data_IF_834270283536
#
_entry.id   IF_834270283536
#
_cell.length_a   1.000
_cell.length_b   1.000
_cell.length_c   1.000
_cell.angle_alpha   90.00
_cell.angle_beta   90.00
_cell.angle_gamma   90.00
#
_symmetry.space_group_name_H-M   'P 1'
#
loop_
_entity.id
_entity.type
_entity.pdbx_description
1 polymer ?
#
# COMPACT_ATOMS: atom_id res chain seq x y z
N UNK A 1 14.44 -7.01 -42.61
CA UNK A 1 13.37 -6.39 -41.82
C UNK A 1 13.40 -6.99 -40.15
N UNK A 2 13.98 -5.97 -39.52
CA UNK A 2 13.62 -6.84 -38.00
C UNK A 2 12.26 -5.98 -37.12
N UNK A 3 11.53 -7.63 -37.21
CA UNK A 3 10.46 -7.62 -36.26
C UNK A 3 10.54 -6.74 -35.15
N UNK A 4 10.15 -5.72 -34.90
CA UNK A 4 10.06 -5.15 -33.68
C UNK A 4 8.19 -5.80 -32.90
N UNK A 5 8.84 -7.00 -31.49
CA UNK A 5 8.01 -7.20 -30.58
C UNK A 5 6.88 -5.84 -30.48
N UNK A 6 5.77 -6.12 -30.68
CA UNK A 6 5.02 -5.57 -30.10
C UNK A 6 5.01 -5.35 -28.69
N UNK A 7 5.49 -4.39 -28.08
CA UNK A 7 4.74 -4.37 -26.41
C UNK A 7 3.32 -5.06 -26.56
N UNK A 8 2.81 -5.83 -25.16
CA UNK A 8 1.21 -6.43 -25.36
C UNK A 8 1.08 -5.32 -24.16
N UNK A 9 -0.01 -4.51 -25.13
CA UNK A 9 -1.11 -3.59 -24.53
C UNK A 9 -1.34 -4.27 -23.05
N UNK A 10 -1.59 -3.09 -21.92
CA UNK A 10 -2.24 -3.65 -20.64
C UNK A 10 -3.48 -4.54 -20.51
N UNK A 11 -4.02 -5.46 -20.07
CA UNK A 11 -5.11 -6.11 -20.17
C UNK A 11 -5.86 -5.20 -19.42
N UNK A 12 -7.34 -4.83 -19.89
CA UNK A 12 -8.21 -3.54 -19.44
C UNK A 12 -8.82 -4.15 -17.85
N UNK A 13 -8.83 -3.44 -17.39
CA UNK A 13 -9.26 -3.06 -16.04
C UNK A 13 -10.93 -3.48 -16.04
N UNK A 14 -11.29 -4.98 -15.33
CA UNK A 14 -12.59 -5.53 -15.43
C UNK A 14 -13.40 -4.72 -14.43
N UNK A 15 -14.46 -3.69 -13.92
CA UNK A 15 -15.63 -3.12 -13.50
C UNK A 15 -15.65 -4.29 -12.16
N UNK A 16 -15.31 -3.80 -11.00
CA UNK A 16 -16.13 -4.51 -9.70
C UNK A 16 -16.39 -4.08 -8.46
N UNK A 17 -16.89 -4.42 -7.48
CA UNK A 17 -16.80 -3.56 -6.27
C UNK A 17 -16.67 -4.53 -5.23
N UNK A 18 -16.75 -3.88 -4.22
CA UNK A 18 -16.08 -4.94 -2.65
C UNK A 18 -16.56 -4.37 -1.40
N UNK A 19 -16.78 -4.90 -0.23
CA UNK A 19 -17.53 -4.18 0.49
C UNK A 19 -16.90 -4.95 1.76
N UNK A 20 -16.52 -4.02 2.82
CA UNK A 20 -15.94 -4.08 4.18
C UNK A 20 -17.69 -3.98 5.20
N UNK A 21 -17.77 -5.30 5.42
CA UNK A 21 -18.94 -5.31 5.85
C UNK A 21 -18.64 -5.19 7.54
N UNK A 22 -19.20 -4.41 8.38
CA UNK A 22 -18.95 -4.01 9.87
C UNK A 22 -19.98 -4.87 10.65
N UNK A 23 -20.02 -5.20 11.45
CA UNK A 23 -20.57 -6.13 12.45
C UNK A 23 -20.98 -5.10 13.43
N UNK A 24 -22.04 -5.43 14.48
CA UNK A 24 -22.56 -4.73 15.19
C UNK A 24 -21.62 -4.67 16.37
N UNK A 25 -20.41 -5.40 16.54
CA UNK A 25 -19.82 -5.59 17.44
C UNK A 25 -18.48 -4.90 17.13
N UNK A 26 -18.03 -4.05 15.53
CA UNK A 26 -17.38 -3.16 14.81
C UNK A 26 -15.98 -4.63 14.45
N UNK A 27 -16.82 -5.53 14.38
CA UNK A 27 -15.66 -6.86 13.37
C UNK A 27 -15.76 -6.68 11.57
N UNK A 28 -15.07 -7.02 11.11
CA UNK A 28 -15.02 -7.22 9.57
C UNK A 28 -15.02 -8.77 9.16
N UNK A 29 -15.88 -8.80 8.54
CA UNK A 29 -15.98 -9.76 7.34
C UNK A 29 -14.81 -10.18 6.60
N UNK A 30 -14.72 -10.87 6.60
CA UNK A 30 -13.17 -11.50 5.40
C UNK A 30 -13.42 -13.43 5.56
N UNK A 31 -13.51 -12.76 3.87
CA UNK A 31 -14.16 -14.28 3.02
C UNK A 31 -12.47 -15.48 2.53
N UNK A 32 -12.49 -16.33 2.99
CA UNK A 32 -10.98 -17.43 2.52
C UNK A 32 -11.33 -18.30 1.50
N UNK A 33 -10.90 -18.55 0.38
CA UNK A 33 -11.65 -19.62 -0.05
C UNK A 33 -10.54 -20.79 0.14
N UNK A 34 -11.19 -21.91 0.39
CA UNK A 34 -10.08 -23.06 0.62
C UNK A 34 -10.16 -24.27 -0.96
N UNK A 35 -8.86 -23.80 -1.04
CA UNK A 35 -8.25 -24.54 -2.35
C UNK A 35 -8.42 -25.34 -3.16
N UNK A 36 -9.26 -24.21 -4.25
CA UNK A 36 -9.57 -24.83 -6.13
C UNK A 36 -9.29 -23.29 -6.88
N UNK A 37 -8.89 -22.33 -6.37
CA UNK A 37 -9.50 -21.81 -7.78
C UNK A 37 -8.42 -21.06 -7.96
N UNK A 38 -8.55 -20.79 -9.87
CA UNK A 38 -7.34 -20.28 -10.18
C UNK A 38 -6.67 -18.74 -9.97
N UNK A 39 -7.32 -17.90 -9.37
CA UNK A 39 -6.78 -16.98 -8.79
C UNK A 39 -7.10 -16.59 -7.43
N UNK A 40 -5.76 -16.00 -6.77
CA UNK A 40 -5.68 -15.71 -5.41
C UNK A 40 -5.63 -16.71 -4.48
N UNK A 41 -5.35 -17.81 -4.59
CA UNK A 41 -5.71 -19.58 -4.02
C UNK A 41 -5.03 -19.37 -2.46
N UNK A 42 -6.25 -19.26 -1.01
CA UNK A 42 -5.70 -19.23 0.27
C UNK A 42 -5.64 -17.43 0.55
N UNK A 43 -5.94 -16.94 -0.23
CA UNK A 43 -6.13 -15.35 0.40
C UNK A 43 -7.19 -14.98 0.74
N UNK A 44 -7.27 -13.88 2.00
CA UNK A 44 -8.55 -13.53 2.86
C UNK A 44 -8.50 -12.27 2.13
N UNK A 45 -9.92 -12.52 1.87
CA UNK A 45 -10.75 -10.77 0.85
C UNK A 45 -12.30 -10.38 1.54
N UNK A 46 -12.15 -9.20 1.00
CA UNK A 46 -13.68 -8.56 1.59
C UNK A 46 -14.05 -8.88 0.54
N UNK A 47 -15.98 -9.86 0.88
CA UNK A 47 -16.76 -9.98 0.06
C UNK A 47 -16.68 -9.15 -1.34
N UNK A 48 -16.57 -9.33 -2.68
CA UNK A 48 -16.90 -8.89 -3.77
C UNK A 48 -16.41 -9.48 -5.19
N UNK A 49 -16.73 -8.76 -6.07
CA UNK A 49 -16.89 -9.66 -7.36
C UNK A 49 -17.06 -8.58 -8.42
N UNK A 50 -17.33 -8.98 -10.15
CA UNK A 50 -17.47 -7.85 -11.30
C UNK A 50 -18.62 -7.62 -11.10
N UNK A 51 -19.16 -6.66 -11.55
CA UNK A 51 -20.08 -5.98 -12.38
C UNK A 51 -20.84 -6.86 -13.29
N UNK A 52 -22.17 -7.57 -12.72
CA UNK A 52 -22.66 -8.17 -14.05
C UNK A 52 -24.13 -7.01 -14.33
N UNK A 53 -24.54 -7.62 -15.66
CA UNK A 53 -25.57 -6.95 -16.42
C UNK A 53 -26.83 -6.80 -15.08
N UNK A 54 -26.89 -7.68 -14.59
CA UNK A 54 -28.05 -7.53 -13.69
C UNK A 54 -28.24 -6.28 -12.57
N UNK A 55 -26.39 -5.95 -12.58
CA UNK A 55 -26.42 -4.31 -11.55
C UNK A 55 -26.68 -3.28 -12.25
N UNK A 56 -26.87 -3.08 -13.37
CA UNK A 56 -26.98 -2.02 -14.57
C UNK A 56 -25.87 -1.79 -15.32
N UNK A 57 -26.03 -0.71 -15.96
CA UNK A 57 -25.36 -0.02 -16.84
C UNK A 57 -23.74 0.19 -16.50
N UNK A 58 -22.73 -0.29 -16.85
CA UNK A 58 -21.26 -0.18 -17.09
C UNK A 58 -20.88 0.95 -17.91
N UNK A 59 -19.95 2.12 -17.93
CA UNK A 59 -19.59 2.76 -19.22
C UNK A 59 -18.55 1.93 -19.45
N UNK A 60 -18.14 2.46 -20.98
CA UNK A 60 -17.61 1.75 -21.56
C UNK A 60 -15.84 1.54 -21.21
N UNK A 61 -14.77 0.66 -21.87
CA UNK A 61 -13.62 1.19 -21.40
C UNK A 61 -13.12 2.28 -22.05
N UNK A 62 -12.16 2.83 -21.51
CA UNK A 62 -11.25 3.75 -22.08
C UNK A 62 -12.38 5.57 -21.52
N UNK A 63 -13.94 5.05 -20.58
CA UNK A 63 -14.13 6.42 -20.33
C UNK A 63 -13.70 6.35 -18.45
N UNK A 64 -13.70 7.80 -18.37
CA UNK A 64 -13.18 7.94 -16.98
C UNK A 64 -14.55 7.81 -16.29
N UNK A 65 -15.65 7.82 -16.52
CA UNK A 65 -16.62 7.64 -15.66
C UNK A 65 -16.89 6.45 -15.02
N UNK A 66 -16.49 5.12 -16.11
CA UNK A 66 -15.91 3.71 -15.18
C UNK A 66 -15.49 4.04 -14.23
N UNK A 67 -14.78 4.46 -13.97
CA UNK A 67 -13.86 4.64 -11.94
C UNK A 67 -14.61 5.22 -11.24
N UNK A 68 -15.98 6.27 -12.12
CA UNK A 68 -16.79 6.37 -10.83
C UNK A 68 -17.44 5.57 -10.36
N UNK A 69 -18.26 6.27 -8.72
CA UNK A 69 -19.34 5.71 -7.41
C UNK A 69 -20.51 5.73 -8.65
N UNK A 70 -21.29 4.73 -8.54
CA UNK A 70 -22.51 4.37 -9.25
C UNK A 70 -23.20 3.62 -8.58
N UNK A 71 -24.78 3.29 -9.12
CA UNK A 71 -25.62 2.56 -8.77
C UNK A 71 -25.87 1.09 -8.99
N UNK A 72 -24.63 0.94 -9.94
CA UNK A 72 -24.34 -0.07 -10.47
C UNK A 72 -23.27 -0.90 -9.84
N UNK A 73 -22.53 0.14 -9.46
CA UNK A 73 -20.97 -0.72 -8.33
C UNK A 73 -21.82 -1.23 -6.94
N UNK A 74 -22.74 -0.32 -6.49
CA UNK A 74 -23.56 -0.18 -5.44
C UNK A 74 -24.21 -1.83 -5.44
N UNK A 75 -25.28 -1.51 -6.78
CA UNK A 75 -25.69 -3.14 -6.39
C UNK A 75 -24.90 -4.06 -6.44
N UNK A 76 -23.88 -4.35 -7.33
CA UNK A 76 -23.24 -5.14 -7.45
C UNK A 76 -22.63 -5.70 -6.11
N UNK A 77 -21.67 -4.15 -5.48
CA UNK A 77 -21.91 -4.60 -3.87
C UNK A 77 -22.40 -5.92 -3.04
N UNK A 78 -23.52 -5.12 -3.09
CA UNK A 78 -24.35 -5.71 -2.29
C UNK A 78 -24.64 -7.29 -3.00
N UNK A 79 -24.90 -8.03 -4.12
CA UNK A 79 -25.60 -8.76 -4.28
C UNK A 79 -24.72 -10.25 -4.39
N UNK A 80 -22.82 -9.28 -4.66
CA UNK A 80 -21.58 -10.54 -4.16
C UNK A 80 -21.51 -10.50 -3.21
N UNK A 81 -21.44 -9.51 -2.07
CA UNK A 81 -21.37 -10.20 -0.41
C UNK A 81 -23.07 -11.20 0.01
N UNK A 82 -24.00 -10.85 -1.00
CA UNK A 82 -25.06 -11.73 -0.37
C UNK A 82 -24.76 -12.97 -1.50
N UNK A 83 -24.21 -13.39 -2.74
CA UNK A 83 -23.57 -14.32 -4.01
C UNK A 83 -22.59 -15.60 -3.10
N UNK A 84 -21.71 -14.18 -1.82
CA UNK A 84 -20.56 -15.35 -1.24
C UNK A 84 -20.51 -15.48 -0.17
N UNK A 85 -21.43 -14.39 0.93
CA UNK A 85 -21.49 -14.79 2.37
C UNK A 85 -22.94 -15.42 2.83
N UNK A 86 -24.22 -15.49 2.01
CA UNK A 86 -25.06 -15.14 2.04
C UNK A 86 -26.03 -14.37 3.18
N UNK A 87 -25.23 -13.13 3.34
CA UNK A 87 -25.59 -12.23 4.55
C UNK A 87 -26.49 -11.37 3.53
N UNK A 88 -27.38 -10.95 4.06
CA UNK A 88 -28.65 -10.00 2.97
C UNK A 88 -28.77 -8.94 3.84
N UNK A 89 -28.40 -7.76 2.45
CA UNK A 89 -28.24 -6.57 2.65
C UNK A 89 -29.63 -5.69 1.77
N UNK A 90 -30.69 -5.73 2.77
CA UNK A 90 -31.94 -5.51 1.74
C UNK A 90 -32.68 -4.90 3.13
N UNK A 91 -33.72 -3.97 2.53
CA UNK A 91 -34.81 -3.31 3.18
C UNK A 91 -35.90 -3.04 2.43
N UNK A 92 -36.99 -3.22 3.61
CA UNK A 92 -38.36 -2.43 2.69
C UNK A 92 -38.08 -1.01 2.17
N UNK A 93 -38.08 -0.74 0.94
CA UNK A 93 -38.58 0.97 0.67
C UNK A 93 -39.47 1.33 1.14
N UNK A 94 -40.33 1.44 1.70
CA UNK A 94 -41.54 2.01 2.46
C UNK A 94 -40.82 2.52 3.79
N UNK A 95 -40.48 1.43 4.95
CA UNK A 95 -40.45 1.49 6.35
C UNK A 95 -38.87 1.83 6.24
N UNK A 96 -37.48 1.49 5.33
CA UNK A 96 -36.37 1.76 5.37
C UNK A 96 -35.89 0.60 6.38
N UNK A 97 -36.47 -0.41 7.01
CA UNK A 97 -36.36 -1.51 8.11
C UNK A 97 -35.25 -2.25 7.20
N UNK A 98 -34.59 -3.29 7.56
CA UNK A 98 -33.70 -4.45 7.06
C UNK A 98 -35.06 -5.61 6.85
N UNK A 99 -34.38 -6.12 5.66
CA UNK A 99 -35.28 -7.62 5.53
C UNK A 99 -34.74 -8.67 6.39
N UNK A 100 -35.49 -9.72 6.49
CA UNK A 100 -34.74 -10.61 7.15
C UNK A 100 -35.59 -11.78 6.35
N UNK A 101 -34.96 -12.56 6.28
CA UNK A 101 -35.23 -13.58 5.39
C UNK A 101 -34.71 -15.08 5.82
N UNK A 102 -35.41 -16.01 6.19
CA UNK A 102 -34.95 -17.17 6.61
C UNK A 102 -33.51 -18.16 6.28
N UNK A 103 -32.81 -18.89 6.65
CA UNK A 103 -31.55 -18.91 5.93
C UNK A 103 -32.20 -20.31 4.69
N UNK A 104 -32.59 -21.15 4.75
CA UNK A 104 -33.12 -22.05 4.04
C UNK A 104 -33.24 -20.82 2.14
N UNK A 105 -34.44 -20.43 2.72
CA UNK A 105 -35.16 -19.14 1.83
C UNK A 105 -33.65 -18.52 0.96
N UNK A 106 -32.78 -17.68 1.67
CA UNK A 106 -31.64 -17.09 1.20
C UNK A 106 -30.98 -18.25 0.40
N UNK A 107 -30.39 -19.32 1.17
CA UNK A 107 -29.99 -20.42 0.25
C UNK A 107 -30.27 -20.67 -0.60
N UNK A 108 -31.22 -20.70 -0.85
CA UNK A 108 -31.94 -21.39 -2.51
C UNK A 108 -32.21 -20.15 -3.36
N UNK A 109 -32.25 -19.11 -2.51
CA UNK A 109 -32.06 -17.96 -3.53
C UNK A 109 -30.65 -17.37 -4.19
N UNK A 110 -29.99 -17.89 -2.98
CA UNK A 110 -28.33 -17.34 -3.38
C UNK A 110 -28.19 -18.20 -4.91
N UNK A 111 -28.09 -20.01 -4.74
CA UNK A 111 -28.15 -20.56 -5.99
C UNK A 111 -28.91 -20.42 -7.22
N UNK A 112 -30.13 -19.64 -6.84
CA UNK A 112 -30.42 -19.06 -8.03
C UNK A 112 -29.86 -18.00 -8.66
N UNK A 113 -29.88 -16.90 -8.11
CA UNK A 113 -29.09 -16.01 -8.68
C UNK A 113 -27.44 -16.08 -9.28
N UNK A 114 -26.86 -17.18 -8.27
CA UNK A 114 -25.72 -17.26 -9.21
C UNK A 114 -25.50 -18.12 -10.18
N UNK A 115 -26.80 -19.03 -10.64
CA UNK A 115 -26.63 -19.64 -11.42
C UNK A 115 -27.53 -18.73 -12.74
N UNK A 116 -27.86 -17.44 -12.31
CA UNK A 116 -28.32 -16.69 -13.24
C UNK A 116 -29.49 -17.05 -14.22
N UNK A 117 -30.58 -17.97 -12.75
CA UNK A 117 -31.55 -18.10 -13.20
C UNK A 117 -32.87 -17.07 -12.62
N UNK A 118 -32.53 -16.11 -11.58
CA UNK A 118 -33.08 -15.31 -11.57
C UNK A 118 -32.43 -14.23 -11.00
N UNK A 119 -32.72 -12.64 -11.06
CA UNK A 119 -31.80 -11.36 -10.39
C UNK A 119 -31.85 -11.40 -9.21
N UNK A 120 -30.85 -10.59 -8.60
CA UNK A 120 -30.71 -10.51 -7.28
C UNK A 120 -32.17 -9.64 -7.33
N UNK A 121 -32.78 -8.42 -7.38
CA UNK A 121 -33.51 -7.67 -7.66
C UNK A 121 -35.19 -8.38 -8.15
N UNK A 122 -35.13 -9.42 -8.64
CA UNK A 122 -36.28 -9.98 -8.82
C UNK A 122 -36.53 -11.05 -7.68
N UNK A 123 -35.74 -12.05 -7.30
CA UNK A 123 -35.40 -12.36 -5.85
C UNK A 123 -36.43 -12.05 -4.94
N UNK A 124 -35.65 -10.68 -4.66
CA UNK A 124 -35.81 -9.93 -3.42
C UNK A 124 -37.55 -9.61 -3.68
N UNK A 125 -38.06 -9.12 -4.76
CA UNK A 125 -39.52 -9.16 -4.68
C UNK A 125 -40.37 -10.70 -4.42
N UNK A 126 -39.51 -11.45 -4.42
CA UNK A 126 -40.36 -12.45 -4.57
C UNK A 126 -40.71 -12.64 -2.78
N UNK A 127 -39.68 -11.63 -1.71
CA UNK A 127 -39.67 -12.02 -0.53
C UNK A 127 -40.64 -10.86 0.00
N UNK A 128 -40.61 -9.69 -0.69
CA UNK A 128 -41.43 -8.59 -0.13
C UNK A 128 -41.48 -7.79 -1.43
N UNK A 129 -43.11 -7.66 -1.59
CA UNK A 129 -43.36 -6.71 -3.66
C UNK A 129 -42.48 -5.19 -3.01
N UNK A 130 -42.48 -4.87 -1.66
CA UNK A 130 -41.64 -3.20 -1.62
C UNK A 130 -39.74 -3.52 -1.46
N UNK A 131 -39.37 -4.86 -1.23
CA UNK A 131 -38.02 -4.75 -0.76
C UNK A 131 -37.35 -4.27 -1.78
N UNK A 132 -36.23 -4.21 -1.25
CA UNK A 132 -35.14 -3.53 -2.72
C UNK A 132 -33.26 -3.18 -1.64
N UNK A 133 -32.44 -3.46 -2.79
CA UNK A 133 -31.29 -3.56 -1.96
C UNK A 133 -30.50 -2.17 -0.96
N UNK A 134 -29.85 -2.18 -0.16
CA UNK A 134 -29.81 -1.48 0.81
C UNK A 134 -28.33 -0.90 0.31
N UNK A 135 -28.42 -0.04 -1.25
CA UNK A 135 -27.35 0.40 -1.59
C UNK A 135 -26.91 2.04 -0.88
N UNK A 136 -28.13 2.74 -0.21
CA UNK A 136 -27.95 3.72 -0.06
C UNK A 136 -27.16 3.86 1.45
N UNK A 137 -26.81 2.77 2.13
CA UNK A 137 -26.50 2.74 3.53
C UNK A 137 -24.74 2.54 2.94
N UNK A 138 -24.35 2.41 1.82
CA UNK A 138 -22.99 1.90 1.74
C UNK A 138 -22.27 3.25 1.25
N UNK A 139 -21.26 3.31 2.04
CA UNK A 139 -20.55 4.51 2.24
C UNK A 139 -19.04 4.49 0.99
N UNK A 140 -18.65 5.02 0.00
CA UNK A 140 -17.37 4.95 -0.98
C UNK A 140 -16.31 5.15 -0.19
N UNK A 141 -15.48 3.84 0.28
CA UNK A 141 -14.05 4.18 0.72
C UNK A 141 -12.59 4.14 -0.27
N UNK A 142 -12.78 3.64 -1.20
CA UNK A 142 -11.20 4.35 -2.07
C UNK A 142 -11.25 3.12 -3.68
N UNK A 143 -11.42 3.61 -4.32
CA UNK A 143 -11.34 2.82 -5.56
C UNK A 143 -9.66 2.62 -6.13
N UNK A 144 -9.35 1.24 -6.54
CA UNK A 144 -8.40 0.40 -6.40
C UNK A 144 -8.03 -0.01 -7.60
N UNK A 145 -7.19 0.50 -8.98
CA UNK A 145 -6.99 -0.38 -10.28
C UNK A 145 -5.70 -1.09 -10.49
N UNK A 146 -5.90 -2.10 -10.89
CA UNK A 146 -4.78 -3.32 -10.70
C UNK A 146 -3.68 -2.87 -11.72
N UNK A 147 -2.45 -2.90 -11.01
CA UNK A 147 -1.46 -2.84 -11.81
C UNK A 147 -1.30 -3.25 -13.58
N UNK A 148 -0.43 -2.33 -14.17
CA UNK A 148 -0.31 -2.64 -15.44
C UNK A 148 0.30 -4.02 -15.80
N UNK A 149 1.36 -4.47 -14.44
CA UNK A 149 1.94 -5.78 -15.00
C UNK A 149 1.73 -6.88 -14.46
N UNK A 150 0.10 -7.32 -14.36
CA UNK A 150 -0.54 -7.97 -13.58
C UNK A 150 -2.00 -8.06 -15.01
N UNK A 151 -1.97 -9.57 -14.92
CA UNK A 151 -2.81 -9.85 -15.68
C UNK A 151 -4.02 -9.99 -15.90
N UNK A 152 -4.39 -10.22 -14.67
CA UNK A 152 -6.12 -10.09 -14.42
C UNK A 152 -6.04 -8.80 -13.56
N UNK A 153 -6.58 -8.08 -14.35
CA UNK A 153 -7.08 -6.59 -14.22
C UNK A 153 -8.48 -6.26 -13.59
N UNK A 154 -8.55 -5.65 -12.29
CA UNK A 154 -9.73 -4.85 -12.25
C UNK A 154 -9.87 -3.39 -11.80
N UNK A 155 -10.84 -3.00 -11.63
CA UNK A 155 -10.89 -1.23 -11.01
C UNK A 155 -12.27 -1.36 -10.38
N UNK A 156 -11.67 -1.76 -8.72
CA UNK A 156 -12.65 -1.86 -7.95
C UNK A 156 -12.67 -0.77 -6.96
N UNK A 157 -14.19 -0.71 -6.44
CA UNK A 157 -14.65 0.16 -5.76
C UNK A 157 -15.21 -0.75 -4.46
N UNK A 158 -14.20 0.29 -3.68
CA UNK A 158 -14.49 -0.70 -2.28
C UNK A 158 -15.43 0.38 -1.49
N UNK A 159 -16.04 -0.35 -0.62
CA UNK A 159 -17.38 0.29 0.33
C UNK A 159 -17.13 0.00 1.41
N UNK A 160 -17.60 0.86 2.66
CA UNK A 160 -17.73 0.49 3.91
C UNK A 160 -19.64 0.47 4.30
N UNK A 161 -19.78 -0.66 4.56
CA UNK A 161 -21.40 -0.83 5.16
C UNK A 161 -21.53 -1.21 7.00
N UNK A 162 -22.19 -0.42 7.84
CA UNK A 162 -22.29 -0.53 9.03
C UNK A 162 -23.79 -1.24 9.50
N UNK A 163 -23.75 -2.31 9.39
CA UNK A 163 -24.89 -2.89 10.46
C UNK A 163 -25.67 -2.16 11.75
N UNK A 164 -26.22 -2.44 12.20
CA UNK A 164 -27.24 -1.39 12.94
C UNK A 164 -25.96 -1.65 14.53
N UNK A 165 -26.11 -0.74 15.54
CA UNK A 165 -25.56 -1.38 16.66
C UNK A 165 -26.55 -2.60 17.83
N UNK A 166 -25.85 -3.53 18.57
CA UNK A 166 -26.96 -4.49 19.43
C UNK A 166 -28.43 -4.13 19.40
N UNK A 167 -28.54 -2.53 19.93
CA UNK A 167 -29.88 -2.02 20.73
C UNK A 167 -31.04 -1.98 19.53
N UNK A 168 -30.08 -1.71 18.48
CA UNK A 168 -31.04 -1.29 16.96
C UNK A 168 -31.24 -2.73 16.21
N UNK A 169 -30.94 -4.06 16.89
CA UNK A 169 -31.01 -5.32 15.51
C UNK A 169 -32.52 -6.45 15.94
N UNK A 170 -33.03 -6.39 15.01
CA UNK A 170 -33.66 -7.56 15.36
C UNK A 170 -32.92 -8.56 15.44
N UNK A 171 -33.41 -9.60 16.42
CA UNK A 171 -32.65 -10.80 16.64
C UNK A 171 -32.50 -11.92 15.10
N UNK A 172 -33.37 -11.54 14.42
CA UNK A 172 -33.67 -12.24 13.42
C UNK A 172 -32.24 -12.00 12.09
N UNK A 173 -32.02 -10.84 12.38
CA UNK A 173 -31.17 -10.09 11.39
C UNK A 173 -29.23 -10.98 12.51
N UNK A 174 -29.25 -11.10 13.36
CA UNK A 174 -28.06 -11.58 14.25
C UNK A 174 -28.12 -12.96 13.96
N UNK A 175 -29.17 -13.60 13.45
CA UNK A 175 -28.94 -15.09 13.04
C UNK A 175 -28.57 -15.37 11.62
N UNK A 176 -28.28 -14.09 10.90
CA UNK A 176 -27.64 -14.05 9.55
C UNK A 176 -26.37 -14.10 9.55
N UNK A 177 -25.64 -13.54 10.67
CA UNK A 177 -24.17 -13.49 11.12
C UNK A 177 -23.64 -14.84 11.49
N UNK A 178 -22.65 -14.88 11.22
CA UNK A 178 -21.70 -15.83 11.96
C UNK A 178 -21.36 -15.33 13.52
N UNK A 179 -21.59 -16.42 14.28
CA UNK A 179 -21.02 -16.30 15.66
C UNK A 179 -19.59 -16.07 16.07
N UNK A 180 -19.66 -15.11 16.95
CA UNK A 180 -18.36 -14.78 17.32
C UNK A 180 -17.36 -15.98 17.49
N UNK A 181 -15.95 -15.84 16.53
CA UNK A 181 -15.12 -16.62 15.97
C UNK A 181 -15.60 -18.22 15.76
N UNK A 182 -16.49 -18.10 15.14
CA UNK A 182 -17.32 -19.37 14.44
C UNK A 182 -16.83 -18.84 12.84
N UNK A 183 -16.93 -20.04 11.83
CA UNK A 183 -16.44 -20.21 10.74
C UNK A 183 -17.40 -21.07 9.89
N UNK A 184 -18.47 -20.00 9.35
CA UNK A 184 -19.56 -20.58 7.97
C UNK A 184 -18.81 -20.76 7.06
N UNK A 185 -19.34 -22.03 6.61
CA UNK A 185 -18.55 -22.66 5.18
C UNK A 185 -19.61 -22.45 3.80
N UNK A 186 -19.48 -21.74 3.05
CA UNK A 186 -20.40 -21.77 2.42
C UNK A 186 -19.87 -22.32 0.86
N UNK A 187 -20.53 -23.29 -0.01
CA UNK A 187 -20.30 -23.71 -1.00
C UNK A 187 -20.90 -22.66 -2.03
N UNK A 188 -20.17 -22.60 -2.99
CA UNK A 188 -20.34 -21.70 -4.04
C UNK A 188 -20.05 -22.93 -5.23
N UNK A 189 -21.27 -22.89 -5.91
CA UNK A 189 -20.93 -22.91 -7.53
C UNK A 189 -19.82 -22.25 -8.61
N UNK A 190 -19.10 -22.45 -9.25
CA UNK A 190 -18.50 -21.87 -9.83
C UNK A 190 -18.71 -21.94 -11.08
N UNK A 191 -18.45 -20.65 -11.95
CA UNK A 191 -18.93 -20.33 -13.75
C UNK A 191 -18.63 -21.37 -14.56
N UNK A 192 -17.44 -22.23 -14.12
CA UNK A 192 -17.34 -23.17 -14.83
C UNK A 192 -17.70 -24.55 -14.32
N UNK A 193 -18.41 -24.81 -13.22
CA UNK A 193 -18.98 -25.85 -12.92
C UNK A 193 -18.66 -26.54 -11.40
N UNK A 194 -17.18 -25.87 -11.33
CA UNK A 194 -17.04 -26.54 -9.63
C UNK A 194 -17.40 -25.85 -8.69
N UNK A 195 -16.79 -26.42 -7.18
CA UNK A 195 -17.34 -25.90 -6.20
C UNK A 195 -16.33 -25.21 -5.54
N UNK A 196 -16.11 -23.60 -5.33
CA UNK A 196 -15.13 -23.01 -4.45
C UNK A 196 -15.79 -22.97 -3.03
N UNK A 197 -15.27 -23.44 -1.91
CA UNK A 197 -15.75 -23.46 -0.52
C UNK A 197 -14.90 -22.24 -0.07
N UNK A 198 -15.66 -21.59 0.60
CA UNK A 198 -15.46 -19.77 1.07
C UNK A 198 -15.52 -19.90 2.08
N UNK A 199 -14.87 -19.74 3.55
CA UNK A 199 -15.21 -19.58 4.96
C UNK A 199 -15.29 -18.23 4.77
N UNK A 200 -16.48 -17.88 5.61
CA UNK A 200 -16.82 -16.78 6.10
C UNK A 200 -16.32 -16.41 7.70
N UNK A 201 -16.04 -15.24 8.25
CA UNK A 201 -15.32 -15.16 9.20
C UNK A 201 -15.66 -13.50 9.58
N UNK A 202 -16.15 -13.37 10.76
CA UNK A 202 -15.81 -11.94 11.46
C UNK A 202 -14.79 -11.80 12.25
N UNK A 203 -14.19 -11.00 12.22
CA UNK A 203 -12.88 -10.38 13.26
C UNK A 203 -12.76 -9.05 13.63
N UNK A 204 -12.03 -8.95 14.56
CA UNK A 204 -11.26 -7.20 14.78
C UNK A 204 -10.54 -6.97 13.35
N UNK A 205 -10.48 -6.03 13.17
CA UNK A 205 -9.52 -5.40 11.83
C UNK A 205 -8.28 -5.45 12.14
N UNK A 206 -7.60 -5.18 13.57
CA UNK A 206 -6.44 -5.37 14.21
C UNK A 206 -6.03 -6.85 14.69
N UNK A 207 -7.19 -7.73 14.89
CA UNK A 207 -6.90 -9.02 14.51
C UNK A 207 -6.79 -9.57 13.23
N UNK A 208 -7.26 -9.11 12.23
CA UNK A 208 -6.90 -9.52 10.69
C UNK A 208 -5.82 -9.24 10.50
N UNK A 209 -5.15 -8.02 10.61
CA UNK A 209 -3.92 -7.27 10.53
C UNK A 209 -2.67 -8.16 11.41
N UNK A 210 -3.12 -8.26 12.56
CA UNK A 210 -2.57 -8.93 13.19
C UNK A 210 -1.76 -10.53 12.61
N UNK A 211 -2.34 -11.21 12.11
CA UNK A 211 -2.12 -12.79 11.57
C UNK A 211 -1.96 -12.47 10.16
N UNK A 212 -2.07 -11.29 9.24
CA UNK A 212 -1.15 -11.09 7.83
C UNK A 212 0.25 -10.65 8.55
N UNK A 213 0.75 -9.96 9.22
CA UNK A 213 1.75 -9.43 9.88
C UNK A 213 2.51 -10.76 9.93
N UNK A 214 1.98 -11.37 10.75
CA UNK A 214 2.47 -12.58 11.08
C UNK A 214 2.89 -13.96 9.89
N UNK A 215 2.02 -13.99 8.85
CA UNK A 215 2.18 -14.55 8.07
C UNK A 215 1.42 -15.89 8.19
N UNK A 216 0.07 -15.97 8.95
CA UNK A 216 -1.19 -16.56 8.77
C UNK A 216 -2.04 -16.80 8.13
N UNK A 217 -2.44 -15.82 7.49
CA UNK A 217 -2.80 -15.12 6.51
C UNK A 217 -2.32 -14.75 5.31
N UNK A 218 -3.13 -14.72 4.32
CA UNK A 218 -2.36 -13.71 3.00
C UNK A 218 -3.57 -12.23 2.80
N UNK A 219 -2.95 -11.57 2.52
CA UNK A 219 -3.58 -10.26 3.16
C UNK A 219 -3.48 -9.75 1.13
N UNK A 220 -3.79 -8.96 0.44
CA UNK A 220 -3.64 -8.13 -0.63
C UNK A 220 -2.98 -6.33 0.00
N UNK A 221 -2.41 -5.91 -0.99
CA UNK A 221 -2.09 -5.05 -0.52
C UNK A 221 -3.61 -3.81 0.04
N UNK A 222 -4.37 -3.78 -0.71
CA UNK A 222 -6.10 -3.29 -0.85
C UNK A 222 -6.36 -4.12 0.44
N UNK A 223 -6.64 -5.51 0.97
CA UNK A 223 -7.08 -5.64 2.56
C UNK A 223 -6.07 -5.02 3.02
N UNK A 224 -5.21 -5.12 3.29
CA UNK A 224 -4.17 -4.93 4.25
C UNK A 224 -4.28 -3.55 5.26
N UNK A 225 -4.25 -2.47 3.31
CA UNK A 225 -4.31 -1.00 4.19
C UNK A 225 -6.12 -0.69 4.67
N UNK A 226 -6.72 -1.15 3.75
CA UNK A 226 -8.28 -0.51 4.74
C UNK A 226 -8.17 -1.28 6.01
N UNK A 227 -8.33 -2.71 6.49
CA UNK A 227 -8.18 -3.17 7.84
C UNK A 227 -7.01 -2.26 8.19
N UNK A 228 -6.05 -2.29 8.17
CA UNK A 228 -4.92 -1.48 9.32
C UNK A 228 -5.75 0.20 9.56
N UNK A 229 -6.42 0.93 8.30
CA UNK A 229 -7.08 2.35 8.45
C UNK A 229 -8.34 1.82 9.47
N UNK A 230 -9.34 1.14 9.24
CA UNK A 230 -10.08 0.93 9.60
C UNK A 230 -10.01 0.21 11.37
N UNK A 231 -8.81 -0.27 11.94
CA UNK A 231 -8.67 -0.89 12.94
C UNK A 231 -7.81 0.55 13.84
N UNK A 232 -7.65 1.72 13.55
CA UNK A 232 -7.05 2.24 14.04
C UNK A 232 -8.59 3.44 14.39
N UNK A 233 -9.62 3.20 14.65
CA UNK A 233 -10.72 3.75 14.84
C UNK A 233 -11.69 2.86 15.38
N UNK A 234 -12.05 1.41 15.29
CA UNK A 234 -12.72 1.05 15.70
C UNK A 234 -12.25 -0.45 17.15
N UNK A 235 -10.82 -0.62 16.50
CA UNK A 235 -10.05 -1.39 17.79
C UNK A 235 -9.50 -0.76 18.38
N UNK A 236 -10.04 0.71 19.17
CA UNK A 236 -9.36 1.67 20.40
C UNK A 236 -9.29 0.97 21.12
N UNK A 237 -8.88 0.75 22.10
CA UNK A 237 -8.53 0.30 23.79
C UNK A 237 -9.70 1.08 24.77
N UNK A 238 -10.27 0.43 26.07
CA UNK A 238 -10.60 -0.60 25.87
C UNK A 238 -11.39 -0.83 24.78
N UNK A 239 -11.80 -2.30 24.02
CA UNK A 239 -12.41 -2.60 22.78
C UNK A 239 -13.45 -4.32 23.88
N UNK A 240 -13.33 -4.51 24.83
CA UNK A 240 -13.79 -5.78 25.76
C UNK A 240 -14.73 -4.86 26.71
N UNK A 241 -16.22 -4.73 26.54
CA UNK A 241 -16.81 -3.80 27.14
C UNK A 241 -17.06 -2.26 26.81
N UNK A 242 -16.87 -2.40 25.75
CA UNK A 242 -17.03 -0.95 25.02
C UNK A 242 -18.40 -0.93 24.87
N UNK A 243 -18.97 0.78 25.44
CA UNK A 243 -20.55 1.11 25.48
C UNK A 243 -21.22 1.12 24.26
N UNK A 244 -22.33 0.94 23.90
CA UNK A 244 -22.96 1.28 22.30
C UNK A 244 -22.77 2.70 21.93
N UNK A 245 -22.43 3.66 22.76
CA UNK A 245 -22.70 5.22 22.61
C UNK A 245 -21.01 5.22 22.73
N UNK A 246 -20.25 4.92 23.01
CA UNK A 246 -18.59 4.56 22.39
C UNK A 246 -18.15 3.79 20.71
N UNK A 247 -18.89 2.93 21.32
CA UNK A 247 -19.11 2.12 19.10
C UNK A 247 -19.36 2.81 18.71
N UNK A 248 -20.82 3.94 18.82
CA UNK A 248 -21.43 4.54 17.57
C UNK A 248 -19.83 6.13 17.26
N UNK A 249 -19.43 6.35 18.36
CA UNK A 249 -18.33 7.57 18.63
C UNK A 249 -17.30 7.39 17.73
N UNK A 250 -16.90 5.62 17.74
CA UNK A 250 -15.83 5.19 16.53
C UNK A 250 -16.22 4.81 15.33
N UNK A 251 -17.81 4.54 14.99
CA UNK A 251 -17.98 4.24 13.70
C UNK A 251 -18.09 5.77 13.10
N UNK A 252 -18.86 6.64 13.63
CA UNK A 252 -18.87 8.81 13.37
C UNK A 252 -17.12 8.97 13.01
N UNK A 253 -16.04 8.73 13.75
CA UNK A 253 -14.48 8.84 13.69
C UNK A 253 -14.16 8.68 12.22
N UNK A 254 -14.97 6.85 11.97
CA UNK A 254 -13.98 6.16 10.94
C UNK A 254 -15.06 6.95 9.79
N UNK A 255 -16.43 7.71 9.82
CA UNK A 255 -17.15 8.42 9.06
C UNK A 255 -16.41 9.28 8.10
N UNK A 256 -16.10 10.31 9.27
CA UNK A 256 -15.52 11.49 9.19
C UNK A 256 -14.08 11.31 8.66
N UNK A 257 -13.40 10.72 8.77
CA UNK A 257 -11.73 10.27 8.42
C UNK A 257 -12.28 9.66 6.78
N UNK A 258 -13.08 8.85 6.43
CA UNK A 258 -13.18 9.17 5.31
C UNK A 258 -13.63 9.86 3.94
N UNK A 259 -14.07 10.89 4.62
CA UNK A 259 -14.28 12.26 4.13
C UNK A 259 -13.59 12.94 4.32
N UNK A 260 -12.65 12.66 4.92
CA UNK A 260 -11.66 13.54 5.11
C UNK A 260 -10.29 13.20 4.16
N UNK A 261 -9.54 15.19 4.10
CA UNK A 261 -8.17 14.57 3.24
C UNK A 261 -8.35 15.31 2.35
N UNK A 262 -6.88 15.57 1.22
CA UNK A 262 -7.38 16.49 -0.12
C UNK A 262 -6.59 15.22 -1.04
N UNK A 263 -7.27 14.07 -2.35
CA UNK A 263 -8.95 14.27 -2.03
C UNK A 263 -8.86 13.58 -0.54
N UNK A 264 -10.25 13.29 -0.47
CA UNK A 264 -11.05 12.14 0.39
C UNK A 264 -10.63 11.10 0.36
N UNK A 265 -11.00 10.11 1.30
CA UNK A 265 -10.73 8.74 1.14
C UNK A 265 -11.46 8.35 0.10
N UNK A 266 -13.04 8.53 -0.09
CA UNK A 266 -14.08 8.31 -0.71
C UNK A 266 -14.02 8.59 -2.29
N UNK A 267 -13.23 9.31 -2.38
CA UNK A 267 -12.61 9.51 -3.96
C UNK A 267 -10.62 9.07 -4.60
N UNK A 268 -10.44 8.87 -3.29
CA UNK A 268 -8.57 8.39 -3.78
C UNK A 268 -9.33 6.96 -4.89
N UNK A 269 -8.44 7.38 -5.94
CA UNK A 269 -7.69 6.41 -6.72
C UNK A 269 -6.67 5.77 -6.86
N UNK A 270 -6.41 4.28 -6.63
CA UNK A 270 -5.12 3.96 -6.25
C UNK A 270 -5.02 2.68 -7.35
N UNK A 271 -3.62 2.72 -8.11
CA UNK A 271 -3.07 1.79 -8.87
C UNK A 271 -1.14 1.83 -8.00
N UNK A 272 -1.56 0.84 -7.14
CA UNK A 272 0.11 0.28 -6.90
C UNK A 272 0.97 0.30 -7.51
N UNK A 273 2.22 1.06 -7.54
CA UNK A 273 3.84 1.28 -8.22
C UNK A 273 5.04 0.55 -6.55
N UNK A 274 5.33 0.02 -7.47
CA UNK A 274 6.82 -0.28 -6.57
C UNK A 274 7.46 1.10 -6.93
N UNK A 275 7.79 1.46 -5.90
CA UNK A 275 8.88 2.77 -5.75
C UNK A 275 10.60 2.40 -5.42
N UNK A 276 10.72 1.58 -4.33
CA UNK A 276 11.82 0.69 -4.27
C UNK A 276 11.83 -0.56 -3.52
N UNK A 277 12.63 -1.14 -3.23
CA UNK A 277 13.12 -2.15 -2.31
C UNK A 277 13.75 -2.00 -0.97
N UNK A 278 13.33 -2.70 0.15
CA UNK A 278 13.84 -2.09 0.96
C UNK A 278 15.03 -3.52 1.62
N UNK A 279 16.16 -3.05 2.61
CA UNK A 279 17.18 -4.24 2.41
C UNK A 279 16.92 -5.18 3.26
N UNK A 280 15.96 -5.64 3.59
CA UNK A 280 15.25 -6.70 3.84
C UNK A 280 14.71 -7.52 2.53
N UNK A 281 14.41 -7.22 1.47
CA UNK A 281 13.46 -7.52 0.58
C UNK A 281 12.44 -7.32 0.27
N UNK A 282 11.77 -6.33 0.85
CA UNK A 282 10.46 -6.78 0.62
C UNK A 282 10.23 -4.99 -0.05
N UNK A 283 9.32 -5.60 -1.05
CA UNK A 283 8.36 -4.01 -2.21
C UNK A 283 8.32 -3.11 -1.42
N UNK A 284 8.42 -1.72 -1.35
CA UNK A 284 7.53 -0.55 -1.16
C UNK A 284 6.74 0.06 -2.19
N UNK A 285 5.56 -0.17 -2.13
CA UNK A 285 3.97 0.04 -3.11
C UNK A 285 3.67 1.95 -2.16
N UNK A 286 4.40 2.56 -3.17
CA UNK A 286 3.42 3.92 -3.67
C UNK A 286 2.23 4.02 -3.89
N UNK A 287 1.52 4.90 -3.66
CA UNK A 287 -0.50 4.79 -3.36
C UNK A 287 -0.43 5.62 -4.30
N UNK A 288 0.46 6.88 -4.64
CA UNK A 288 0.14 8.49 -4.70
C UNK A 288 -0.40 7.91 -6.62
N UNK A 289 -0.37 7.34 -7.38
CA UNK A 289 -1.05 6.87 -8.87
C UNK A 289 -2.27 6.23 -8.99
N UNK A 290 -2.91 6.90 -9.52
CA UNK A 290 -4.46 6.27 -9.79
C UNK A 290 -4.70 5.11 -11.09
N UNK A 291 -3.01 5.22 -12.11
CA UNK A 291 -3.04 4.05 -12.71
C UNK A 291 -3.23 4.95 -14.33
N UNK A 292 -2.93 3.86 -15.38
CA UNK A 292 -2.84 4.94 -16.66
C UNK A 292 -4.03 5.31 -17.58
N UNK A 293 -5.32 4.59 -17.03
CA UNK A 293 -6.71 4.80 -17.44
C UNK A 293 -7.04 6.13 -17.21
N UNK A 294 -6.63 6.27 -15.64
CA UNK A 294 -7.20 7.96 -15.07
C UNK A 294 -5.87 9.02 -15.36
N UNK A 295 -5.13 8.37 -16.35
CA UNK A 295 -3.80 9.88 -17.07
C UNK A 295 -4.95 11.01 -17.67
N UNK A 296 -4.37 12.06 -16.81
CA UNK A 296 -5.01 13.43 -17.61
C UNK A 296 -6.49 13.68 -16.57
N UNK A 297 -6.86 12.90 -15.67
CA UNK A 297 -7.91 13.49 -14.31
C UNK A 297 -7.45 13.92 -13.60
N UNK A 298 -8.42 14.58 -13.00
CA UNK A 298 -7.95 14.80 -11.34
C UNK A 298 -8.00 13.96 -10.91
N UNK A 299 -8.14 12.90 -10.43
CA UNK A 299 -8.30 11.58 -9.57
C UNK A 299 -6.69 11.38 -8.87
N UNK A 300 -6.34 11.16 -7.71
CA UNK A 300 -4.98 10.84 -7.09
C UNK A 300 -5.20 9.71 -5.81
N UNK A 301 -4.18 9.37 -5.90
CA UNK A 301 -4.55 7.97 -4.28
C UNK A 301 -3.77 8.61 -3.01
N UNK A 302 -3.13 7.69 -2.13
CA UNK A 302 -2.65 8.40 -1.48
C UNK A 302 -1.26 8.52 -1.21
N UNK A 303 -0.79 9.80 -0.70
CA UNK A 303 0.91 10.14 -0.93
C UNK A 303 1.53 10.29 0.03
N UNK A 304 0.63 9.83 1.37
CA UNK A 304 1.71 10.06 2.80
C UNK A 304 2.25 8.89 3.32
N UNK A 305 1.14 7.85 2.93
CA UNK A 305 1.49 6.27 3.39
C UNK A 305 1.47 5.33 2.08
N UNK A 306 2.87 4.30 2.36
CA UNK A 306 3.36 3.20 1.25
C UNK A 306 2.78 1.46 2.40
N UNK A 307 2.70 0.75 0.79
CA UNK A 307 2.20 -0.59 1.74
C UNK A 307 3.83 -1.28 1.66
N UNK A 308 4.31 -1.73 2.67
CA UNK A 308 5.55 -2.97 2.65
C UNK A 308 5.18 -4.02 1.97
N UNK A 309 5.70 -4.97 1.73
CA UNK A 309 5.14 -6.09 1.20
C UNK A 309 6.09 -7.78 0.65
N UNK A 310 5.97 -8.71 0.91
CA UNK A 310 6.89 -9.35 0.26
C UNK A 310 6.82 -10.56 -0.34
N UNK A 311 6.32 -10.05 -1.97
CA UNK A 311 6.06 -11.12 -3.06
C UNK A 311 6.77 -12.48 -2.93
N UNK A 312 6.23 -13.43 -2.27
CA UNK A 312 7.02 -15.13 -2.76
C UNK A 312 6.03 -15.40 -3.62
N UNK A 313 6.40 -16.74 -4.77
CA UNK A 313 5.77 -16.97 -5.37
C UNK A 313 4.18 -16.58 -6.14
N UNK A 314 3.89 -15.47 -6.14
CA UNK A 314 2.67 -14.84 -5.71
C UNK A 314 1.38 -14.40 -4.78
N UNK A 315 1.92 -15.00 -3.29
CA UNK A 315 1.36 -14.35 -2.43
C UNK A 315 1.69 -13.28 -1.76
N UNK A 316 1.21 -12.50 -1.23
CA UNK A 316 1.91 -11.11 -0.08
C UNK A 316 1.71 -11.94 1.53
N UNK A 317 2.96 -11.50 1.67
CA UNK A 317 3.10 -12.27 2.94
C UNK A 317 4.21 -10.51 3.37
N UNK A 318 4.15 -10.95 4.90
CA UNK A 318 5.05 -9.67 6.31
C UNK A 318 4.35 -8.44 5.37
N UNK A 319 3.08 -8.23 5.15
CA UNK A 319 2.60 -6.58 5.32
C UNK A 319 2.87 -5.54 5.91
N UNK A 320 3.16 -4.60 5.54
CA UNK A 320 2.83 -3.66 6.30
C UNK A 320 2.70 -2.37 6.08
N UNK A 321 2.23 -1.78 6.55
CA UNK A 321 1.60 0.48 6.12
C UNK A 321 2.24 1.44 7.06
N UNK A 322 3.38 1.93 6.30
CA UNK A 322 4.07 3.07 7.00
C UNK A 322 4.01 4.35 6.26
N UNK A 323 4.52 5.26 7.45
CA UNK A 323 5.01 6.75 6.43
C UNK A 323 5.53 6.33 5.88
N UNK A 324 5.35 7.21 4.40
CA UNK A 324 6.37 7.10 3.42
C UNK A 324 7.49 8.14 3.71
N UNK A 325 7.36 8.78 4.29
CA UNK A 325 8.41 10.05 4.57
C UNK A 325 9.65 9.41 5.44
N UNK A 326 9.08 8.40 5.69
CA UNK A 326 10.37 7.23 7.45
C UNK A 326 10.65 6.59 6.66
N UNK A 327 10.08 5.72 5.94
CA UNK A 327 10.60 4.41 4.81
C UNK A 327 11.93 5.16 3.77
N UNK A 328 11.52 6.62 3.13
CA UNK A 328 12.35 7.13 2.33
C UNK A 328 13.70 7.36 2.96
N UNK A 329 13.30 7.95 4.60
CA UNK A 329 14.48 8.44 5.20
C UNK A 329 15.44 7.33 6.27
N UNK A 330 14.58 6.13 6.25
CA UNK A 330 15.45 5.08 6.82
C UNK A 330 16.33 4.45 5.67
N UNK A 331 16.10 4.32 4.35
CA UNK A 331 16.63 3.81 3.41
C UNK A 331 17.67 4.64 2.79
N UNK A 332 17.69 6.15 3.01
CA UNK A 332 18.19 6.70 2.63
C UNK A 332 19.36 6.51 3.55
N UNK A 333 19.49 6.79 5.26
CA UNK A 333 19.74 6.18 6.28
C UNK A 333 20.71 4.69 6.10
N UNK A 334 20.23 4.07 5.95
CA UNK A 334 21.06 2.65 5.56
C UNK A 334 21.79 2.41 4.36
N UNK A 335 21.69 3.48 3.34
CA UNK A 335 22.49 3.47 2.13
C UNK A 335 23.46 4.95 2.51
N UNK A 336 23.40 5.84 3.55
CA UNK A 336 24.55 6.09 4.12
C UNK A 336 25.33 4.86 4.46
N UNK A 337 26.78 4.90 4.22
CA UNK A 337 27.94 4.11 4.92
C UNK A 337 27.63 3.93 6.61
N UNK A 338 27.73 3.08 7.14
CA UNK A 338 28.10 2.89 8.82
C UNK A 338 29.01 3.80 8.88
N UNK A 339 29.13 4.31 10.30
CA UNK A 339 30.16 5.04 10.67
C UNK A 339 31.27 3.90 11.44
N UNK A 340 30.81 2.81 11.43
CA UNK A 340 31.17 2.00 12.27
C UNK A 340 32.39 1.00 11.32
N UNK A 341 31.07 0.65 9.80
CA UNK A 341 32.27 0.49 8.84
C UNK A 341 33.19 1.47 8.07
N UNK A 342 33.04 2.49 8.67
CA UNK A 342 33.85 4.05 7.51
C UNK A 342 35.34 3.82 8.62
N UNK A 343 35.33 3.57 9.66
CA UNK A 343 36.48 3.45 9.99
C UNK A 343 37.34 2.03 9.45
N UNK A 344 37.00 1.08 9.18
CA UNK A 344 37.91 0.19 8.42
C UNK A 344 38.03 0.36 6.90
N UNK A 345 36.68 0.82 6.38
CA UNK A 345 36.72 0.68 4.39
C UNK A 345 37.45 2.20 4.61
N UNK A 346 37.92 3.88 5.14
CA UNK A 346 38.26 4.62 4.84
C UNK A 346 40.13 4.02 4.77
N UNK A 347 40.66 2.91 5.99
CA UNK A 347 42.15 2.59 5.76
C UNK A 347 42.27 2.32 4.56
N UNK A 348 41.52 1.52 3.94
CA UNK A 348 42.10 0.95 2.29
C UNK A 348 41.58 1.57 1.73
N UNK A 349 41.45 2.80 1.47
CA UNK A 349 41.35 4.04 0.53
C UNK A 349 42.57 4.48 0.18
N UNK A 350 44.01 4.12 0.88
CA UNK A 350 45.20 4.47 0.19
C UNK A 350 45.39 3.17 -1.33
N UNK A 351 44.17 3.13 -1.32
CA UNK A 351 44.71 2.21 -2.90
C UNK A 351 45.33 3.34 -3.98
N UNK A 352 46.29 2.55 -4.74
CA UNK A 352 47.09 3.16 -5.80
C UNK A 352 46.08 4.23 -6.54
N UNK A 353 46.97 5.72 -7.22
CA UNK A 353 46.00 5.96 -8.16
C UNK A 353 45.57 5.40 -9.33
N UNK A 354 44.39 5.60 -9.45
CA UNK A 354 43.42 4.54 -11.05
C UNK A 354 44.85 5.17 -12.44
N UNK A 355 45.31 4.79 -12.95
CA UNK A 355 46.13 4.93 -14.36
C UNK A 355 45.71 4.05 -15.23
N UNK A 356 45.56 4.88 -16.07
CA UNK A 356 46.02 3.89 -17.75
C UNK A 356 47.05 3.50 -18.14
N UNK A 357 46.62 2.22 -18.21
CA UNK A 357 48.24 0.93 -18.54
C UNK A 357 47.85 0.34 -19.75
N UNK A 358 48.46 0.32 -20.72
CA UNK A 358 48.41 -0.72 -21.84
C UNK A 358 48.63 -2.02 -21.40
N UNK A 359 48.40 -3.02 -22.85
CA UNK A 359 49.05 -4.33 -22.59
C UNK A 359 50.16 -4.69 -21.60
N UNK A 360 51.35 -3.81 -21.67
CA UNK A 360 52.17 -4.12 -21.40
C UNK A 360 52.27 -3.76 -19.83
N UNK A 361 51.72 -2.59 -18.95
CA UNK A 361 51.71 -2.07 -17.86
C UNK A 361 52.25 -0.82 -17.81
N UNK A 362 52.57 -0.29 -19.07
CA UNK A 362 53.14 1.09 -19.34
C UNK A 362 51.79 2.24 -19.18
N UNK A 363 52.24 3.35 -18.28
CA UNK A 363 51.33 4.05 -18.14
C UNK A 363 51.13 4.60 -19.03
N UNK A 364 50.06 5.30 -19.98
CA UNK A 364 49.94 6.15 -20.93
C UNK A 364 49.12 7.19 -20.92
N UNK A 365 48.12 7.43 -19.41
CA UNK A 365 48.49 9.02 -19.15
C UNK A 365 49.42 10.05 -18.61
N UNK A 366 49.46 10.98 -19.60
CA UNK A 366 50.36 12.07 -19.84
C UNK A 366 50.57 12.67 -18.49
N UNK A 367 49.58 12.73 -17.48
CA UNK A 367 49.15 12.81 -16.35
C UNK A 367 48.17 12.22 -15.27
N UNK A 368 49.11 11.91 -14.14
CA UNK A 368 47.81 11.84 -13.08
C UNK A 368 46.83 13.24 -12.13
N UNK A 369 45.67 13.42 -12.48
CA UNK A 369 45.54 14.64 -12.37
C UNK A 369 45.31 14.62 -10.22
N UNK A 370 45.04 15.74 -9.84
CA UNK A 370 44.75 15.52 -8.44
C UNK A 370 43.38 15.69 -8.14
N UNK A 371 43.42 15.49 -6.69
CA UNK A 371 41.76 14.97 -6.14
C UNK A 371 41.22 15.71 -5.45
N UNK A 372 40.11 16.30 -5.53
CA UNK A 372 39.89 17.15 -4.11
C UNK A 372 39.60 16.29 -2.80
N UNK A 373 40.03 16.57 -1.74
CA UNK A 373 40.31 15.90 -0.56
C UNK A 373 38.57 15.67 -0.21
N UNK A 374 37.85 16.90 -0.34
CA UNK A 374 36.31 16.53 0.30
C UNK A 374 35.42 15.86 -0.62
N UNK A 375 35.41 15.69 -2.05
CA UNK A 375 34.35 15.51 -2.85
C UNK A 375 34.93 13.90 -4.09
N UNK A 376 36.02 13.68 -4.00
CA UNK A 376 36.89 12.69 -4.90
C UNK A 376 37.05 13.46 -6.12
N UNK A 377 36.54 14.43 -6.26
CA UNK A 377 36.53 14.51 -7.94
C UNK A 377 37.62 15.15 -8.73
N UNK A 378 38.11 14.64 -9.59
CA UNK A 378 39.11 14.90 -10.29
C UNK A 378 39.32 16.83 -10.34
N UNK A 379 40.72 17.53 -9.73
CA UNK A 379 40.78 18.76 -10.49
C UNK A 379 41.81 18.53 -12.04
N UNK A 380 40.45 20.08 -12.52
CA UNK A 380 41.05 20.19 -14.10
C UNK A 380 41.83 20.57 -14.16
N UNK A 381 42.86 20.80 -15.18
CA UNK A 381 43.94 21.94 -15.86
C UNK A 381 43.85 23.18 -15.23
N UNK A 382 42.37 23.44 -16.16
CA UNK A 382 41.58 24.54 -16.17
C UNK A 382 41.02 25.17 -14.66
N UNK A 383 41.30 24.67 -13.51
CA UNK A 383 40.32 25.05 -12.77
C UNK A 383 41.04 25.80 -11.53
N UNK A 384 41.77 27.10 -12.06
CA UNK A 384 42.19 28.18 -11.77
C UNK A 384 41.70 28.70 -10.22
N UNK A 385 40.44 28.01 -9.98
CA UNK A 385 39.93 28.41 -8.46
C UNK A 385 40.29 27.06 -7.49
N UNK A 386 41.03 26.22 -7.66
CA UNK A 386 41.22 25.02 -7.01
C UNK A 386 42.31 25.72 -6.24
N UNK A 387 42.41 24.87 -5.05
CA UNK A 387 43.74 25.36 -4.04
C UNK A 387 44.43 23.90 -3.39
N UNK A 388 45.50 24.07 -2.98
CA UNK A 388 45.75 23.42 -1.65
C UNK A 388 46.97 23.71 -0.83
N UNK A 389 45.88 23.50 0.41
CA UNK A 389 46.43 23.99 1.49
C UNK A 389 47.37 22.85 2.09
N UNK A 390 48.54 23.26 2.67
CA UNK A 390 49.52 22.79 3.02
C UNK A 390 49.45 22.87 4.48
N UNK A 391 49.65 22.31 5.54
CA UNK A 391 49.10 22.65 7.12
C UNK A 391 49.88 21.99 7.91
N UNK A 392 51.19 22.70 8.50
CA UNK A 392 52.57 22.08 8.94
C UNK A 392 51.71 21.08 10.33
N UNK A 393 52.81 20.11 10.38
CA UNK A 393 52.52 19.47 11.67
C UNK A 393 53.17 20.20 12.93
N UNK A 394 52.76 20.19 14.06
CA UNK A 394 53.49 20.71 15.39
C UNK A 394 53.67 19.46 16.31
N UNK A 395 55.24 19.14 17.18
CA UNK A 395 55.48 18.41 18.22
C UNK A 395 54.30 18.94 19.62
N UNK A 396 54.32 18.44 20.42
CA UNK A 396 53.82 18.64 22.00
C UNK A 396 54.42 20.43 22.27
N UNK A 397 55.99 20.77 21.89
CA UNK A 397 56.42 22.21 22.61
C UNK A 397 55.90 23.21 20.96
N UNK A 398 55.09 23.14 20.18
CA UNK A 398 54.87 23.77 19.46
C UNK A 398 55.49 24.07 18.43
N UNK A 399 56.95 22.98 18.00
CA UNK A 399 57.66 23.32 16.71
C UNK A 399 56.95 22.28 15.81
N UNK A 400 57.37 23.12 14.72
CA UNK A 400 57.29 22.46 13.32
C UNK A 400 57.75 21.32 13.31
N UNK A 401 57.50 19.93 12.85
CA UNK A 401 57.69 19.07 12.42
C UNK A 401 58.45 18.77 11.18
N UNK A 402 58.77 19.61 10.59
CA UNK A 402 59.33 19.30 9.11
C UNK A 402 58.20 18.48 8.14
N UNK A 403 56.97 17.70 8.63
CA UNK A 403 56.08 17.22 8.18
C UNK A 403 54.71 18.05 7.80
N UNK A 404 54.14 18.33 6.21
CA UNK A 404 52.80 18.71 5.99
C UNK A 404 51.44 18.22 5.77
N UNK A 405 50.64 18.21 6.01
CA UNK A 405 49.27 17.40 5.95
C UNK A 405 48.38 18.52 4.44
N UNK A 406 48.48 18.31 3.71
CA UNK A 406 47.84 18.85 2.49
C UNK A 406 46.12 18.58 1.88
N UNK A 407 45.71 19.39 1.62
CA UNK A 407 44.39 19.37 1.41
C UNK A 407 44.52 19.72 0.37
N UNK A 408 43.57 19.29 -0.83
CA UNK A 408 43.10 19.92 -2.32
C UNK A 408 41.84 20.29 -1.99
N UNK A 409 41.30 21.26 -2.42
CA UNK A 409 40.20 22.02 -2.69
C UNK A 409 39.92 22.30 -4.37
N UNK A 410 38.87 21.70 -4.60
CA UNK A 410 38.05 22.06 -6.17
C UNK A 410 37.45 23.80 -6.12
N UNK A 411 37.75 24.16 -7.39
CA UNK A 411 36.74 25.60 -7.26
C UNK A 411 35.45 25.11 -7.22
N UNK A 412 34.83 24.32 -7.23
CA UNK A 412 33.32 23.90 -7.38
C UNK A 412 33.17 24.26 -5.75
N UNK A 413 33.77 23.56 -4.72
CA UNK A 413 33.50 23.43 -2.91
C UNK A 413 33.64 25.22 -2.72
N UNK A 414 34.90 26.29 -3.17
CA UNK A 414 34.96 27.65 -3.60
C UNK A 414 34.37 28.30 -3.51
N UNK A 415 33.43 28.31 -4.79
CA UNK A 415 32.58 28.55 -5.33
C UNK A 415 30.98 28.91 -4.21
N UNK A 416 31.09 27.64 -3.90
CA UNK A 416 29.63 27.65 -3.03
C UNK A 416 29.90 27.88 -1.51
N UNK A 417 30.84 28.00 -1.72
CA UNK A 417 31.20 28.93 0.25
C UNK A 417 31.71 27.73 1.48
N UNK A 418 31.59 26.16 0.55
CA UNK A 418 31.22 24.96 1.39
C UNK A 418 32.78 24.62 1.81
N UNK A 419 34.18 25.29 1.66
CA UNK A 419 35.54 25.14 1.72
C UNK A 419 35.45 25.08 3.05
N UNK A 420 34.75 25.93 4.16
CA UNK A 420 35.34 25.77 5.73
C UNK A 420 34.80 24.81 6.01
N UNK A 421 33.54 24.33 5.90
CA UNK A 421 32.90 23.19 6.32
C UNK A 421 33.52 22.16 5.97
N UNK A 422 33.91 21.85 4.74
CA UNK A 422 34.65 20.78 4.38
C UNK A 422 36.27 20.34 4.88
N UNK A 423 36.70 21.75 4.74
CA UNK A 423 38.27 21.78 5.94
C UNK A 423 38.21 21.45 7.07
N UNK A 424 37.29 21.93 7.85
CA UNK A 424 36.96 21.37 9.14
C UNK A 424 36.68 19.60 9.15
N UNK A 425 35.63 19.45 8.29
CA UNK A 425 35.31 17.71 8.83
C UNK A 425 36.85 17.23 8.08
N UNK A 426 37.59 17.27 7.15
CA UNK A 426 38.61 16.76 7.08
C UNK A 426 39.59 16.90 7.64
N UNK A 427 40.06 18.00 8.40
CA UNK A 427 40.95 18.38 9.90
C UNK A 427 40.14 17.46 10.96
N UNK A 428 38.94 17.54 11.31
CA UNK A 428 38.31 16.42 12.27
C UNK A 428 38.78 14.93 11.79
N UNK A 429 38.59 14.61 10.63
CA UNK A 429 38.70 13.19 10.45
C UNK A 429 39.84 12.58 10.73
N UNK A 430 41.11 13.67 10.11
CA UNK A 430 42.07 13.20 10.34
C UNK A 430 43.00 13.51 12.21
N UNK A 431 42.32 13.96 12.72
CA UNK A 431 42.24 13.62 13.96
C UNK A 431 42.96 15.34 14.74
N UNK A 432 43.17 16.42 13.66
CA UNK A 432 43.72 18.06 13.95
C UNK A 432 42.82 18.88 14.42
N UNK A 433 41.18 18.19 14.49
CA UNK A 433 40.48 19.51 15.28
C UNK A 433 39.41 18.82 16.06
N UNK A 434 39.14 19.06 17.49
CA UNK A 434 37.84 18.05 18.10
C UNK A 434 36.60 18.95 18.69
N UNK A 435 35.40 18.68 18.29
CA UNK A 435 34.48 18.78 18.37
C UNK A 435 34.03 20.29 17.68
N UNK A 436 34.59 20.31 15.82
CA UNK A 436 33.83 21.56 15.71
C UNK A 436 32.57 21.62 14.44
N UNK A 437 32.47 19.74 14.40
CA UNK A 437 31.61 19.53 13.61
C UNK A 437 30.55 18.70 14.14
N UNK A 438 29.35 19.14 14.50
CA UNK A 438 28.04 18.15 15.33
C UNK A 438 26.89 18.12 13.42
N UNK A 439 26.49 17.05 13.20
CA UNK A 439 25.53 16.78 12.66
C UNK A 439 24.05 17.52 13.33
N UNK A 440 23.90 18.74 12.91
CA UNK A 440 22.39 19.46 13.80
C UNK A 440 21.25 18.51 12.44
N UNK A 441 20.75 17.51 13.02
CA UNK A 441 19.59 16.99 13.32
C UNK A 441 18.17 18.16 13.73
N UNK A 442 18.31 18.87 12.46
CA UNK A 442 17.11 20.04 12.56
C UNK A 442 15.72 19.37 10.98
N UNK A 443 15.08 19.08 11.96
CA UNK A 443 13.28 18.66 12.58
C UNK A 443 13.05 19.22 10.79
#
# INVERSE_FOLDING_TARGET
MSSSKRGNEPAVPRPSSSVLLISPKNEILLLHRVKTSTSFASAHVFPGGNLSSQDGECPPSGDLARHEDSPSYRRAAIRELFEESGILLAKDRNSGNMLAVDEPTREAGRRLIHQNKTTFDEWLKQQSADAEPDIGQLIPFTRWVTPTNVPKRYTTQMYLYFLPLPVNVDKKLLDQLPSEGEHEEHQLPTSDGGIEVTEAQFLPASAWVSRAQKAEIILFPPQFLLLHLVSGFLDREPRANASVEEMEKRRQALVEFVHSGSPPWTEKCISPKMILMTGDGRSVLGLSDPGPELKGSSKRGESERVVLVRFKKGSAREVAVRWKKDVLQEEREKKKPSTSNLTVARQNLNTKPAKMENDKGEIVDLYVPRKCSATNRIIKANDHASVQLSVGKVDENGRYTGENQTYALCGFIRARGESDDSFNRLAQRDGYLKNVWTASSQR
#
